data_IF_825735412053
#
_entry.id   IF_825735412053
#
_cell.length_a   1.000
_cell.length_b   1.000
_cell.length_c   1.000
_cell.angle_alpha   90.00
_cell.angle_beta   90.00
_cell.angle_gamma   90.00
#
_symmetry.space_group_name_H-M   'P 1'
#
loop_
_entity.id
_entity.type
_entity.pdbx_description
1 polymer ?
#
# COMPACT_ATOMS: atom_id res chain seq x y z
N UNK A 1 1.39 1.78 9.96
CA UNK A 1 1.04 2.81 9.34
C UNK A 1 0.06 3.41 8.33
N UNK A 2 -0.68 4.48 8.40
CA UNK A 2 -2.29 4.40 7.64
C UNK A 2 -2.44 4.75 6.39
N UNK A 3 -2.72 3.92 5.45
CA UNK A 3 -2.86 4.68 4.07
C UNK A 3 -4.61 4.91 3.71
N UNK A 4 -4.21 5.86 2.61
CA UNK A 4 -5.88 6.12 2.43
C UNK A 4 -5.69 6.81 0.90
N UNK A 5 -6.77 6.33 0.46
CA UNK A 5 -6.89 6.64 -1.53
C UNK A 5 -8.03 6.99 -1.84
N UNK A 6 -7.98 7.69 -3.09
CA UNK A 6 -9.28 8.10 -4.03
C UNK A 6 -9.29 6.34 -4.88
N UNK A 7 -10.69 6.46 -4.81
CA UNK A 7 -11.10 5.67 -5.77
C UNK A 7 -10.67 5.41 -6.95
N UNK A 8 -10.21 4.39 -7.63
CA UNK A 8 -10.37 4.68 -9.31
C UNK A 8 -11.66 5.21 -9.70
N UNK A 9 -11.07 5.85 -11.04
CA UNK A 9 -12.71 6.22 -11.88
C UNK A 9 -13.05 4.75 -12.78
N UNK A 10 -13.55 4.43 -12.35
CA UNK A 10 -14.78 2.94 -13.07
C UNK A 10 -15.91 3.24 -12.12
N UNK A 11 -16.57 2.45 -12.83
CA UNK A 11 -18.04 2.52 -12.54
C UNK A 11 -18.66 2.15 -11.15
N UNK A 12 -19.24 2.47 -10.48
CA UNK A 12 -19.46 1.93 -8.85
C UNK A 12 -20.10 0.68 -9.19
N UNK A 13 -18.90 -0.25 -8.41
CA UNK A 13 -19.16 -1.72 -8.34
C UNK A 13 -18.46 -2.54 -8.91
N UNK A 14 -17.18 -1.68 -9.81
CA UNK A 14 -16.82 -2.91 -10.77
C UNK A 14 -15.47 -3.09 -10.22
N UNK A 15 -15.12 -1.77 -8.90
CA UNK A 15 -13.69 -2.51 -8.27
C UNK A 15 -14.22 -3.46 -6.98
N UNK A 16 -13.02 -4.85 -7.44
CA UNK A 16 -13.37 -5.67 -6.26
C UNK A 16 -12.61 -5.81 -5.13
N UNK A 17 -11.69 -5.63 -5.53
CA UNK A 17 -10.52 -5.02 -4.47
C UNK A 17 -9.19 -4.27 -4.35
N UNK A 18 -8.70 -3.70 -3.75
CA UNK A 18 -7.59 -3.09 -3.71
C UNK A 18 -6.05 -3.90 -3.37
N UNK A 19 -4.89 -4.08 -4.08
CA UNK A 19 -3.59 -4.73 -3.63
C UNK A 19 -3.04 -3.36 -3.30
N UNK A 20 -2.74 -3.82 -2.15
CA UNK A 20 -1.20 -2.77 -1.27
C UNK A 20 0.11 -3.69 -1.34
N UNK A 21 0.85 -2.89 -1.76
CA UNK A 21 2.03 -3.38 -1.71
C UNK A 21 3.19 -2.42 -1.49
N UNK A 22 4.49 -2.94 -0.29
CA UNK A 22 5.22 -1.84 0.41
C UNK A 22 6.20 -2.45 -0.37
N UNK A 23 7.93 -1.56 -0.42
CA UNK A 23 8.98 -1.78 -0.68
C UNK A 23 9.33 -1.19 0.39
N UNK A 24 11.03 -1.75 0.87
CA UNK A 24 11.58 -1.14 2.36
C UNK A 24 12.96 -1.05 1.81
N UNK A 25 13.43 0.19 2.14
CA UNK A 25 14.71 0.19 1.35
C UNK A 25 16.18 -0.45 1.94
N UNK A 26 15.81 -0.80 3.34
CA UNK A 26 16.72 -1.20 4.57
C UNK A 26 16.59 -2.54 4.07
N UNK A 27 15.43 -3.58 3.64
CA UNK A 27 15.20 -4.68 3.49
C UNK A 27 15.26 -5.37 1.60
N UNK A 28 15.92 -4.14 1.03
CA UNK A 28 16.00 -4.60 -0.50
C UNK A 28 14.98 -3.89 -1.30
N UNK A 29 15.35 -3.62 -2.59
CA UNK A 29 14.35 -3.22 -3.64
C UNK A 29 13.27 -3.76 -4.32
N UNK A 30 12.76 -4.95 -3.75
CA UNK A 30 11.60 -5.79 -4.20
C UNK A 30 10.24 -5.36 -3.87
N UNK A 31 9.02 -4.88 -4.30
CA UNK A 31 7.83 -4.60 -4.51
C UNK A 31 7.41 -5.67 -4.09
N UNK A 32 6.95 -6.32 -2.74
CA UNK A 32 6.22 -7.37 -1.80
C UNK A 32 4.17 -6.60 -1.49
N UNK A 33 3.51 -7.68 -2.62
CA UNK A 33 2.18 -7.55 -2.04
C UNK A 33 1.89 -8.07 -0.49
N UNK A 34 1.65 -7.04 0.60
CA UNK A 34 1.35 -7.07 1.60
C UNK A 34 -0.08 -7.43 2.32
N UNK A 35 -0.90 -6.64 1.36
CA UNK A 35 -2.51 -6.98 1.80
C UNK A 35 -3.29 -7.03 0.89
N UNK A 36 -4.51 -7.04 0.62
CA UNK A 36 -5.94 -6.93 -0.04
C UNK A 36 -6.67 -6.11 0.79
N UNK A 37 -7.59 -5.18 0.28
CA UNK A 37 -8.89 -4.76 0.96
C UNK A 37 -9.81 -4.40 0.26
N UNK A 38 -10.39 -4.08 0.39
CA UNK A 38 -12.11 -3.80 -0.17
C UNK A 38 -12.43 -2.30 0.03
N UNK A 39 -11.71 -1.71 1.17
CA UNK A 39 -11.63 -0.32 1.74
C UNK A 39 -10.81 0.56 0.68
N UNK A 40 -11.14 1.67 1.05
CA UNK A 40 -10.14 2.80 0.27
C UNK A 40 -9.16 3.15 1.43
N UNK A 41 -8.62 2.74 2.44
CA UNK A 41 -7.81 2.18 3.05
C UNK A 41 -7.22 1.17 3.99
N UNK A 42 -6.10 1.24 4.14
CA UNK A 42 -5.24 0.30 5.14
C UNK A 42 -4.46 0.78 5.99
N UNK A 43 -4.41 -0.37 6.92
CA UNK A 43 -3.39 -0.09 8.30
C UNK A 43 -2.19 -0.81 8.10
N UNK A 44 -1.08 -0.82 7.89
CA UNK A 44 0.40 -1.73 7.83
C UNK A 44 0.34 -1.70 9.75
N UNK A 45 0.39 -3.40 9.78
CA UNK A 45 0.39 -3.53 10.99
C UNK A 45 1.97 -3.86 10.90
N UNK A 46 2.72 -4.05 10.56
CA UNK A 46 4.57 -4.88 10.63
C UNK A 46 5.06 -2.90 10.85
N UNK A 47 4.70 -1.90 10.56
CA UNK A 47 5.35 -0.69 10.59
C UNK A 47 4.68 0.05 11.42
N UNK A 48 5.20 1.02 12.09
CA UNK A 48 5.14 2.33 13.08
C UNK A 48 5.12 3.62 12.12
N UNK A 49 4.27 4.49 12.09
CA UNK A 49 4.78 5.96 11.19
C UNK A 49 5.56 6.37 12.09
N UNK A 50 6.69 6.95 11.68
CA UNK A 50 7.88 7.43 12.58
C UNK A 50 8.54 8.82 11.46
N UNK A 51 8.11 9.40 10.52
CA UNK A 51 8.49 10.70 9.79
C UNK A 51 9.70 11.16 10.05
N UNK A 52 10.00 11.19 11.28
CA UNK A 52 11.30 12.12 11.39
C UNK A 52 12.40 11.47 12.04
N UNK A 53 12.46 9.89 12.27
CA UNK A 53 13.29 9.11 12.91
C UNK A 53 13.02 7.85 12.82
N UNK A 54 12.31 7.19 12.09
CA UNK A 54 11.85 5.32 12.04
C UNK A 54 13.51 4.94 11.11
N UNK A 55 13.75 3.84 11.23
CA UNK A 55 14.89 3.15 11.18
C UNK A 55 14.61 2.76 9.63
N UNK A 56 13.88 2.86 9.00
CA UNK A 56 13.23 2.07 8.12
C UNK A 56 12.45 3.13 6.85
N UNK A 57 12.99 3.41 5.36
CA UNK A 57 12.47 4.16 4.62
C UNK A 57 10.94 3.12 3.80
N UNK A 58 9.54 3.26 4.34
CA UNK A 58 8.85 2.31 3.80
C UNK A 58 8.01 3.01 2.66
N UNK A 59 8.34 2.52 1.18
CA UNK A 59 7.13 2.60 0.16
C UNK A 59 6.01 2.32 -0.11
N UNK A 60 4.67 2.64 -0.73
CA UNK A 60 4.24 1.89 -0.68
C UNK A 60 3.61 2.30 -2.17
N UNK A 61 2.44 1.69 -2.79
CA UNK A 61 1.58 1.93 -4.06
C UNK A 61 0.57 0.99 -3.79
N UNK A 62 -0.37 1.36 -4.86
CA UNK A 62 -1.87 0.73 -4.76
C UNK A 62 -2.45 0.61 -5.89
N UNK A 63 -2.66 -0.49 -5.95
CA UNK A 63 -3.86 -0.87 -7.60
C UNK A 63 -4.89 -1.39 -7.39
N UNK A 64 -6.17 -1.04 -8.32
CA UNK A 64 -7.41 -1.76 -8.25
C UNK A 64 -7.68 -2.82 -9.04
N UNK A 65 -8.22 -3.94 -8.45
CA UNK A 65 -8.67 -5.17 -9.15
C UNK A 65 -10.16 -5.53 -10.02
N UNK A 66 -10.48 -5.25 -10.89
CA UNK A 66 -11.96 -5.13 -11.29
C UNK A 66 -13.14 -6.81 -11.05
N UNK A 67 -13.85 -6.25 -11.45
CA UNK A 67 -15.07 -7.43 -11.71
C UNK A 67 -14.30 -8.91 -12.55
N UNK A 68 -14.16 -8.10 -13.66
CA UNK A 68 -13.24 -8.83 -14.97
C UNK A 68 -11.92 -9.75 -14.06
N UNK A 69 -11.40 -9.24 -13.12
CA UNK A 69 -9.80 -10.01 -12.79
C UNK A 69 -8.67 -8.74 -13.39
N UNK A 70 -9.26 -7.90 -13.90
CA UNK A 70 -8.09 -7.09 -14.28
C UNK A 70 -7.57 -5.86 -13.52
N UNK A 71 -6.41 -5.59 -13.45
CA UNK A 71 -5.27 -4.95 -12.71
C UNK A 71 -5.47 -3.70 -13.40
N UNK A 72 -5.74 -3.01 -12.56
CA UNK A 72 -5.06 -1.41 -12.60
C UNK A 72 -4.04 -0.77 -12.82
N UNK A 73 -3.42 -0.05 -13.43
CA UNK A 73 -2.13 0.39 -13.46
C UNK A 73 -1.86 1.22 -11.70
N UNK A 74 -0.37 0.91 -11.43
CA UNK A 74 -0.25 1.51 -9.62
C UNK A 74 -0.42 2.77 -9.56
N UNK A 75 -0.83 3.22 -8.48
CA UNK A 75 -0.41 4.55 -8.08
C UNK A 75 0.62 5.07 -8.29
N UNK A 76 0.80 6.24 -7.84
CA UNK A 76 2.40 7.14 -7.54
C UNK A 76 2.49 6.52 -6.35
N UNK A 77 4.19 6.35 -6.23
CA UNK A 77 4.65 5.34 -5.34
C UNK A 77 4.85 7.04 -3.81
N UNK A 78 4.22 6.72 -2.55
CA UNK A 78 4.58 7.52 -1.42
C UNK A 78 5.36 6.89 -0.83
N UNK A 79 6.60 7.54 -0.06
CA UNK A 79 7.60 6.95 0.78
C UNK A 79 7.37 7.83 2.47
N UNK A 80 7.38 6.88 3.04
CA UNK A 80 7.66 7.72 4.70
C UNK A 80 8.89 6.96 5.40
N UNK A 81 9.47 7.41 6.42
CA UNK A 81 9.94 6.79 7.59
C UNK A 81 9.27 6.04 8.10
N UNK A 82 9.69 4.86 9.21
CA UNK A 82 9.02 4.16 9.58
C UNK A 82 9.57 3.59 10.54
N UNK A 83 9.22 3.15 12.01
CA UNK A 83 9.65 1.51 12.71
C UNK A 83 8.88 0.77 12.26
N UNK A 84 9.81 -0.49 12.22
CA UNK A 84 9.35 -1.85 12.39
C UNK A 84 9.09 -2.21 13.46
N UNK A 85 7.55 -2.76 13.22
CA UNK A 85 7.38 -3.52 14.92
C UNK A 85 8.17 -4.83 14.91
N UNK A 86 8.78 -5.08 15.71
CA UNK A 86 9.80 -5.93 16.14
C UNK A 86 8.90 -7.10 16.04
N UNK A 87 9.46 -8.31 15.57
CA UNK A 87 9.28 -9.34 15.84
C UNK A 87 10.09 -10.34 17.00
#
# INVERSE_FOLDING_TARGET
VKLTWTANAEPPGDIVLYEVSRKVDEYGTGWLVIATTTNTYYVDPEMYYAPVGGLVGSHYRIRAKDIQGLYSIYSDEVSVRTEPMNK
#
